data_IF_394012040522
#
_entry.id   IF_394012040522
#
_cell.length_a   1.000
_cell.length_b   1.000
_cell.length_c   1.000
_cell.angle_alpha   90.00
_cell.angle_beta   90.00
_cell.angle_gamma   90.00
#
_symmetry.space_group_name_H-M   'P 1'
#
loop_
_entity.id
_entity.type
_entity.pdbx_description
1 polymer ?
#
# COMPACT_ATOMS: atom_id res chain seq x y z
N UNK A 1 -56.32 -20.66 31.96
CA UNK A 1 -55.99 -18.73 31.75
C UNK A 1 -54.59 -19.16 32.33
N UNK A 2 -53.65 -18.93 31.41
CA UNK A 2 -52.30 -18.44 31.57
C UNK A 2 -52.05 -16.94 31.90
N UNK A 3 -51.84 -16.30 33.08
CA UNK A 3 -50.89 -15.04 32.79
C UNK A 3 -49.45 -15.24 33.02
N UNK A 4 -48.61 -15.21 31.97
CA UNK A 4 -47.05 -15.28 31.81
C UNK A 4 -46.93 -13.44 32.03
N UNK A 5 -46.61 -12.81 33.25
CA UNK A 5 -45.95 -11.74 33.20
C UNK A 5 -45.10 -11.35 31.85
N UNK A 6 -45.80 -9.93 31.22
CA UNK A 6 -45.03 -9.13 30.31
C UNK A 6 -43.93 -8.82 31.06
N UNK A 7 -43.04 -8.83 30.53
CA UNK A 7 -41.77 -8.57 30.02
C UNK A 7 -41.76 -7.08 29.19
N UNK A 8 -41.85 -6.47 29.31
CA UNK A 8 -41.84 -4.91 28.91
C UNK A 8 -40.42 -4.81 28.41
N UNK A 9 -39.94 -5.41 27.13
CA UNK A 9 -38.88 -5.00 26.26
C UNK A 9 -38.23 -3.48 26.33
N UNK A 10 -37.58 -2.58 27.09
CA UNK A 10 -37.32 -1.54 27.31
C UNK A 10 -36.31 -1.64 25.98
N UNK A 11 -36.77 -1.57 24.72
CA UNK A 11 -35.74 -1.25 23.87
C UNK A 11 -35.43 0.49 24.01
N UNK A 12 -34.76 0.69 25.01
CA UNK A 12 -34.05 2.01 24.69
C UNK A 12 -33.12 2.03 23.62
N UNK A 13 -33.88 2.05 22.79
CA UNK A 13 -33.10 3.26 21.41
C UNK A 13 -32.04 4.10 22.50
N UNK A 14 -30.44 4.33 21.94
CA UNK A 14 -29.85 5.02 22.17
C UNK A 14 -29.97 5.81 20.78
N UNK A 15 -31.06 7.33 21.32
CA UNK A 15 -31.05 7.78 20.02
C UNK A 15 -29.51 9.10 20.93
N UNK A 16 -29.02 8.46 19.64
CA UNK A 16 -27.75 9.48 19.36
C UNK A 16 -28.96 10.58 18.54
N UNK A 17 -28.82 11.67 19.78
CA UNK A 17 -29.21 13.22 19.45
C UNK A 17 -28.42 13.83 18.72
N UNK A 18 -29.01 14.09 17.68
CA UNK A 18 -28.60 14.67 16.40
C UNK A 18 -28.93 16.10 16.92
N UNK A 19 -27.29 16.56 17.68
CA UNK A 19 -26.79 17.46 18.25
C UNK A 19 -26.57 18.57 17.18
N UNK A 20 -26.70 19.59 17.02
CA UNK A 20 -26.11 20.94 15.86
C UNK A 20 -24.63 20.88 16.25
N UNK A 21 -24.06 20.58 17.31
CA UNK A 21 -22.60 20.14 17.38
C UNK A 21 -22.01 19.35 16.57
N UNK A 22 -22.61 17.98 16.43
CA UNK A 22 -21.74 17.34 15.81
C UNK A 22 -21.53 17.07 14.48
N UNK A 23 -22.47 18.23 13.59
CA UNK A 23 -22.97 18.78 12.45
C UNK A 23 -21.65 19.88 12.01
N UNK A 24 -21.18 20.69 13.43
CA UNK A 24 -20.27 21.71 13.33
C UNK A 24 -19.16 21.39 13.54
N UNK A 25 -18.80 20.35 14.43
CA UNK A 25 -17.32 19.70 14.70
C UNK A 25 -17.02 18.57 13.57
N UNK A 26 -18.09 18.00 12.91
CA UNK A 26 -17.99 17.58 11.17
C UNK A 26 -17.33 18.58 9.93
N UNK A 27 -17.87 19.44 9.62
CA UNK A 27 -17.62 20.72 9.27
C UNK A 27 -16.09 21.28 9.43
N UNK A 28 -15.86 21.56 10.50
CA UNK A 28 -14.83 22.01 11.17
C UNK A 28 -13.26 20.99 10.65
N UNK A 29 -13.70 20.00 10.71
CA UNK A 29 -12.60 18.62 10.78
C UNK A 29 -12.77 18.94 9.18
N UNK A 30 -13.69 18.46 8.28
CA UNK A 30 -14.11 18.59 6.85
C UNK A 30 -12.95 19.40 6.55
N UNK A 31 -13.27 20.87 6.78
CA UNK A 31 -12.60 22.36 6.37
C UNK A 31 -10.84 22.19 7.03
N UNK A 32 -10.76 21.24 8.02
CA UNK A 32 -9.42 21.56 8.30
C UNK A 32 -8.60 20.24 7.63
N UNK A 33 -9.49 19.26 7.47
CA UNK A 33 -8.99 18.15 6.23
C UNK A 33 -8.78 18.83 4.27
N UNK A 34 -9.43 19.64 4.24
CA UNK A 34 -9.06 20.55 2.85
C UNK A 34 -8.10 21.44 2.64
N UNK A 35 -7.26 22.09 4.30
CA UNK A 35 -6.86 22.90 4.22
C UNK A 35 -5.05 21.99 4.63
N UNK A 36 -5.76 20.90 4.99
CA UNK A 36 -4.27 20.20 5.12
C UNK A 36 -3.69 19.46 3.90
N UNK A 37 -4.88 19.02 3.15
CA UNK A 37 -4.88 18.08 1.45
C UNK A 37 -4.34 19.53 0.82
N UNK A 38 -4.66 21.09 0.79
CA UNK A 38 -3.79 22.00 0.02
C UNK A 38 -2.65 22.17 0.44
N UNK A 39 -2.80 22.12 1.47
CA UNK A 39 -1.12 22.68 1.88
C UNK A 39 -0.21 21.43 1.23
N UNK A 40 -0.73 20.73 1.26
CA UNK A 40 0.26 18.89 1.15
C UNK A 40 0.02 19.39 -0.51
N UNK A 41 -0.77 19.34 -1.33
CA UNK A 41 -0.66 19.75 -2.63
C UNK A 41 0.24 20.95 -2.97
N UNK A 42 0.06 22.04 -2.20
CA UNK A 42 0.62 23.40 -2.70
C UNK A 42 2.53 22.98 -2.40
N UNK A 43 2.43 21.95 -1.45
CA UNK A 43 3.94 21.44 -0.82
C UNK A 43 4.50 20.58 -2.03
N UNK A 44 3.74 19.72 -2.76
CA UNK A 44 4.13 18.37 -3.77
C UNK A 44 4.26 19.24 -4.89
N UNK A 45 3.51 20.97 -5.83
CA UNK A 45 3.84 21.53 -6.48
C UNK A 45 5.10 22.48 -6.54
N UNK A 46 4.96 22.59 -4.76
CA UNK A 46 6.58 23.50 -4.81
C UNK A 46 7.89 22.55 -5.09
N UNK A 47 7.91 21.61 -4.83
CA UNK A 47 8.78 20.43 -4.63
C UNK A 47 9.18 20.10 -6.31
N UNK A 48 8.21 20.22 -7.47
CA UNK A 48 8.06 19.97 -8.80
C UNK A 48 8.76 21.00 -9.06
N UNK A 49 8.54 22.09 -8.54
CA UNK A 49 9.24 23.16 -9.37
C UNK A 49 11.04 23.74 -9.34
N UNK A 50 11.74 22.67 -8.26
CA UNK A 50 12.82 23.25 -8.18
C UNK A 50 13.30 21.52 -7.82
N UNK A 51 13.92 20.56 -8.84
CA UNK A 51 14.80 19.50 -8.15
C UNK A 51 15.98 19.91 -7.36
N UNK A 52 16.52 20.71 -6.90
CA UNK A 52 17.92 21.06 -6.44
C UNK A 52 16.52 20.88 -4.89
N UNK A 53 15.60 21.47 -4.51
CA UNK A 53 15.38 21.77 -3.39
C UNK A 53 14.84 20.34 -3.04
N UNK A 54 14.07 19.76 -3.90
CA UNK A 54 13.45 18.48 -3.61
C UNK A 54 14.53 17.18 -2.62
N UNK A 55 15.69 17.61 -3.68
CA UNK A 55 16.65 16.52 -2.87
C UNK A 55 17.88 16.66 -2.28
N UNK A 56 17.65 18.76 -1.90
CA UNK A 56 17.98 18.89 0.05
C UNK A 56 17.59 18.43 0.76
N UNK A 57 15.78 18.18 0.36
CA UNK A 57 15.00 17.84 1.45
C UNK A 57 14.98 16.52 1.47
N UNK A 58 14.99 15.61 0.61
CA UNK A 58 15.45 14.40 0.46
C UNK A 58 16.21 13.60 1.13
N UNK A 59 17.12 14.24 1.42
CA UNK A 59 18.67 14.17 1.39
C UNK A 59 18.31 14.94 3.57
N UNK A 60 17.85 15.42 3.76
CA UNK A 60 17.71 15.81 5.36
C UNK A 60 16.49 14.88 5.72
N UNK A 61 15.40 13.91 5.23
CA UNK A 61 14.91 12.99 5.44
C UNK A 61 15.25 11.98 6.05
N UNK A 62 16.07 11.63 5.18
CA UNK A 62 17.07 10.02 4.73
C UNK A 62 18.20 10.25 5.79
N UNK A 63 18.87 11.58 5.80
CA UNK A 63 19.84 11.37 6.67
C UNK A 63 20.41 10.39 7.27
N UNK A 64 19.23 10.03 9.02
CA UNK A 64 19.96 8.76 9.81
C UNK A 64 19.95 7.45 8.85
N UNK A 65 19.46 7.12 7.78
CA UNK A 65 20.24 6.05 6.82
C UNK A 65 21.19 6.30 6.00
N UNK A 66 21.37 7.59 5.77
CA UNK A 66 22.37 7.81 4.62
C UNK A 66 23.91 7.56 5.96
N UNK A 67 23.99 8.50 7.08
CA UNK A 67 25.24 8.11 7.53
C UNK A 67 25.56 6.80 8.04
N UNK A 68 24.32 5.79 8.28
CA UNK A 68 24.64 4.57 8.62
C UNK A 68 25.66 3.73 7.28
N UNK A 69 24.34 4.17 6.26
CA UNK A 69 25.42 3.28 4.66
C UNK A 69 27.28 4.07 5.18
N UNK A 70 26.76 5.15 4.97
CA UNK A 70 28.35 6.25 4.74
C UNK A 70 29.60 5.46 5.35
N UNK A 71 29.33 5.35 6.89
CA UNK A 71 30.11 4.79 8.41
C UNK A 71 30.11 3.18 7.81
N UNK A 72 29.53 2.62 7.18
CA UNK A 72 29.56 1.08 6.88
C UNK A 72 30.31 1.44 5.32
N UNK A 73 30.74 2.29 4.60
CA UNK A 73 31.55 2.02 3.48
C UNK A 73 32.97 2.52 3.95
N UNK A 74 32.80 3.72 4.75
CA UNK A 74 34.22 3.52 5.52
C UNK A 74 34.91 2.92 6.06
N UNK A 75 34.67 1.34 6.83
CA UNK A 75 34.36 0.70 7.78
C UNK A 75 35.36 -0.41 6.42
N UNK A 76 34.42 -0.87 5.44
CA UNK A 76 35.05 -1.70 4.78
C UNK A 76 35.97 -0.82 3.43
N UNK A 77 35.94 -0.16 3.47
CA UNK A 77 36.97 0.38 2.15
C UNK A 77 38.49 0.61 3.30
N UNK A 78 38.24 0.69 5.06
CA UNK A 78 39.20 0.96 5.88
C UNK A 78 40.06 -0.89 5.29
N UNK A 79 39.11 -1.80 5.79
CA UNK A 79 39.48 -2.83 5.82
C UNK A 79 39.90 -3.61 4.72
N UNK A 80 39.09 -3.64 3.50
CA UNK A 80 40.05 -3.43 2.23
C UNK A 80 41.04 -3.22 2.02
N UNK A 81 41.60 -1.94 2.03
CA UNK A 81 42.48 -1.58 1.74
C UNK A 81 43.67 -1.65 3.11
N UNK A 82 43.32 -2.38 4.30
CA UNK A 82 43.98 -3.11 5.22
C UNK A 82 44.50 -4.46 4.67
N UNK A 83 43.37 -5.47 4.03
CA UNK A 83 44.39 -6.84 3.62
C UNK A 83 44.82 -6.32 2.56
N UNK A 84 44.57 -4.99 1.28
CA UNK A 84 45.24 -5.16 0.31
C UNK A 84 46.83 -4.95 0.41
N UNK A 85 46.99 -3.48 1.71
CA UNK A 85 48.68 -3.32 1.79
C UNK A 85 48.91 -4.93 2.70
N UNK A 86 48.30 -5.93 3.38
CA UNK A 86 48.76 -7.16 3.99
C UNK A 86 48.89 -8.17 2.77
N UNK A 87 48.01 -8.38 1.54
CA UNK A 87 48.51 -8.89 0.97
C UNK A 87 47.96 -8.56 -1.00
N UNK A 88 48.43 -7.74 -1.30
CA UNK A 88 48.43 -7.36 -2.77
C UNK A 88 48.02 -7.99 -3.47
N UNK A 89 48.41 -9.18 -3.98
CA UNK A 89 48.08 -10.44 -4.29
C UNK A 89 46.56 -10.41 -4.84
N UNK A 90 46.19 -10.56 -3.85
CA UNK A 90 44.30 -10.47 -3.19
C UNK A 90 43.64 -9.54 -3.87
N UNK A 91 44.44 -8.31 -5.02
CA UNK A 91 43.70 -7.17 -5.23
C UNK A 91 42.94 -7.62 -6.23
N UNK A 92 43.38 -8.02 -6.93
CA UNK A 92 42.53 -8.29 -8.35
C UNK A 92 41.73 -9.42 -8.12
N UNK A 93 41.90 -10.47 -7.34
CA UNK A 93 40.53 -10.94 -7.12
C UNK A 93 38.93 -10.52 -6.23
N UNK A 94 39.45 -9.47 -5.27
CA UNK A 94 38.92 -8.65 -4.49
C UNK A 94 38.10 -8.03 -5.44
N UNK A 95 38.89 -6.90 -6.75
CA UNK A 95 38.00 -6.16 -7.19
C UNK A 95 37.42 -6.86 -8.39
N UNK A 96 37.29 -8.12 -8.89
CA UNK A 96 36.35 -9.03 -9.58
C UNK A 96 35.35 -9.43 -9.06
N UNK A 97 35.62 -9.84 -7.69
CA UNK A 97 34.44 -9.93 -7.06
C UNK A 97 33.47 -8.65 -6.67
N UNK A 98 34.11 -7.32 -6.35
CA UNK A 98 33.31 -6.03 -6.26
C UNK A 98 32.54 -6.01 -7.45
N UNK A 99 32.84 -6.14 -8.49
CA UNK A 99 32.72 -6.09 -10.21
C UNK A 99 31.13 -6.75 -9.95
N UNK A 100 31.46 -8.26 -9.94
CA UNK A 100 30.38 -9.08 -10.01
C UNK A 100 29.56 -8.92 -9.54
N UNK A 101 29.36 -8.51 -7.96
CA UNK A 101 28.27 -8.06 -7.03
C UNK A 101 27.49 -7.02 -7.94
N UNK A 102 28.45 -5.74 -8.35
CA UNK A 102 27.65 -4.58 -8.40
C UNK A 102 27.01 -4.81 -9.66
N UNK A 103 27.50 -5.44 -10.69
CA UNK A 103 26.79 -5.93 -11.86
C UNK A 103 25.42 -6.34 -11.37
N UNK A 104 25.34 -7.40 -10.94
CA UNK A 104 24.39 -8.28 -10.30
C UNK A 104 23.35 -7.51 -9.66
N UNK A 105 23.88 -6.25 -8.55
CA UNK A 105 22.95 -5.06 -8.20
C UNK A 105 22.34 -4.48 -9.50
N UNK A 106 22.73 -3.73 -10.27
CA UNK A 106 22.76 -2.78 -11.35
C UNK A 106 21.14 -3.92 -12.39
N UNK A 107 22.28 -4.97 -12.60
CA UNK A 107 21.15 -6.19 -13.32
C UNK A 107 19.73 -5.96 -12.66
N UNK A 108 19.28 -6.00 -11.16
CA UNK A 108 18.41 -6.03 -10.62
C UNK A 108 17.62 -4.95 -10.50
N UNK A 109 18.55 -3.96 -10.53
CA UNK A 109 17.84 -2.43 -10.40
C UNK A 109 17.13 -2.11 -11.98
N UNK A 110 17.79 -2.58 -12.95
CA UNK A 110 17.36 -2.02 -14.46
C UNK A 110 16.25 -2.56 -14.48
N UNK A 111 16.47 -3.91 -14.20
CA UNK A 111 15.31 -4.83 -14.52
C UNK A 111 13.72 -4.59 -13.29
N UNK A 112 14.18 -4.06 -12.23
CA UNK A 112 13.08 -3.79 -11.77
C UNK A 112 12.97 -2.00 -11.98
N UNK A 113 12.90 -1.19 -12.24
CA UNK A 113 12.83 -0.13 -12.90
C UNK A 113 12.19 -0.43 -14.41
N UNK A 114 12.79 -1.32 -15.30
CA UNK A 114 11.99 -1.74 -16.35
C UNK A 114 10.54 -1.83 -16.47
N UNK A 115 10.05 -3.10 -15.42
CA UNK A 115 9.34 -3.68 -14.50
C UNK A 115 8.29 -2.31 -14.32
N UNK A 116 8.75 -1.63 -13.65
CA UNK A 116 7.69 -0.18 -12.73
C UNK A 116 7.57 0.56 -14.19
N UNK A 117 8.44 0.92 -15.14
CA UNK A 117 8.14 1.89 -16.18
C UNK A 117 6.92 0.86 -17.22
N UNK A 118 6.87 -0.28 -17.49
CA UNK A 118 5.76 -1.33 -18.01
C UNK A 118 4.64 -0.73 -17.17
N UNK A 119 4.87 -1.02 -16.10
CA UNK A 119 3.40 -0.92 -15.23
C UNK A 119 2.93 0.66 -15.06
N UNK A 120 4.29 1.67 -15.31
CA UNK A 120 3.32 3.15 -15.32
C UNK A 120 2.69 3.37 -16.66
N UNK A 121 3.27 2.59 -17.95
CA UNK A 121 2.78 2.68 -19.43
C UNK A 121 1.30 1.72 -19.43
N UNK A 122 0.67 1.59 -18.66
CA UNK A 122 -0.11 0.22 -18.26
C UNK A 122 -0.41 -1.26 -19.21
N UNK A 123 1.51 -1.14 -20.00
CA UNK A 123 1.38 -2.07 -20.75
C UNK A 123 1.47 -4.25 -19.83
N UNK A 124 1.22 -3.66 -18.66
CA UNK A 124 1.68 -4.67 -17.45
C UNK A 124 0.37 -4.05 -16.72
N UNK A 125 -0.87 -4.99 -16.37
CA UNK A 125 -1.62 -4.71 -15.54
C UNK A 125 -0.75 -5.80 -13.97
N UNK A 126 -1.00 -5.09 -12.81
CA UNK A 126 -0.84 -5.60 -11.82
C UNK A 126 -1.87 -6.84 -11.51
N UNK A 127 -1.98 -7.69 -10.75
CA UNK A 127 -2.91 -9.24 -10.96
C UNK A 127 -4.12 -8.55 -9.91
N UNK A 128 -5.31 -7.84 -10.82
CA UNK A 128 -6.32 -7.47 -10.08
C UNK A 128 -6.81 -7.99 -9.16
N UNK A 129 -6.55 -8.53 -7.62
CA UNK A 129 -7.10 -9.30 -6.76
C UNK A 129 -8.44 -8.86 -6.91
N UNK A 130 -9.57 -9.23 -7.57
CA UNK A 130 -10.94 -9.39 -7.82
C UNK A 130 -11.12 -10.21 -6.02
N UNK A 131 -11.32 -8.84 -5.17
CA UNK A 131 -12.19 -8.96 -3.77
C UNK A 131 -13.32 -8.85 -4.53
N UNK A 132 -13.60 -10.42 -4.50
CA UNK A 132 -15.03 -10.81 -4.85
C UNK A 132 -16.19 -10.28 -3.49
N UNK A 133 -16.43 -9.35 -3.60
CA UNK A 133 -17.32 -9.52 -2.25
C UNK A 133 -18.09 -10.77 -2.45
N UNK A 134 -18.40 -11.69 -1.02
CA UNK A 134 -19.31 -12.75 -1.32
C UNK A 134 -20.61 -12.29 -1.54
N UNK A 135 -21.48 -12.81 -2.33
CA UNK A 135 -22.78 -12.70 -2.40
C UNK A 135 -22.99 -13.05 -1.09
N UNK A 136 -23.71 -11.75 -0.55
CA UNK A 136 -25.17 -12.22 0.51
C UNK A 136 -26.74 -13.17 0.05
N UNK A 137 -26.28 -13.56 0.14
CA UNK A 137 -27.15 -15.11 -0.13
C UNK A 137 -28.75 -14.31 0.55
N UNK A 138 -29.79 -13.53 -0.52
CA UNK A 138 -31.08 -13.45 -0.20
C UNK A 138 -31.44 -14.72 -0.17
N UNK A 139 -32.43 -15.09 1.06
CA UNK A 139 -32.78 -16.53 1.12
C UNK A 139 -34.11 -16.04 0.30
N UNK A 140 -34.90 -17.00 -0.25
CA UNK A 140 -36.38 -17.18 -0.44
C UNK A 140 -37.10 -18.22 -0.20
N UNK A 141 -37.90 -16.70 1.14
CA UNK A 141 -38.73 -17.23 1.58
C UNK A 141 -39.93 -16.88 1.05
N UNK A 142 -40.79 -17.70 -0.12
CA UNK A 142 -42.31 -17.73 -0.69
C UNK A 142 -42.02 -18.91 -1.26
N UNK A 143 -42.71 -20.25 -0.28
CA UNK A 143 -42.96 -20.66 -0.98
C UNK A 143 -44.59 -21.31 -1.75
N UNK A 144 -44.49 -21.08 -2.82
CA UNK A 144 -46.03 -21.79 -3.64
C UNK A 144 -45.30 -22.53 -4.69
N UNK A 145 -45.02 -23.83 -4.89
CA UNK A 145 -45.62 -24.56 -6.10
C UNK A 145 -46.77 -25.70 -5.28
N UNK A 146 -47.13 -26.62 -6.45
CA UNK A 146 -46.70 -26.67 -7.55
C UNK A 146 -47.90 -26.87 -8.89
N UNK A 147 -47.59 -27.50 -9.95
CA UNK A 147 -48.58 -28.14 -11.08
C UNK A 147 -47.82 -28.40 -12.17
N UNK A 148 -47.33 -29.75 -12.22
CA UNK A 148 -47.23 -30.90 -12.87
C UNK A 148 -45.96 -30.81 -13.84
N UNK A 149 -45.50 -31.98 -13.85
CA UNK A 149 -44.25 -32.69 -14.41
C UNK A 149 -44.49 -32.92 -15.92
N UNK A 150 -44.24 -32.53 -17.16
CA UNK A 150 -43.34 -33.59 -17.84
C UNK A 150 -44.03 -35.20 -18.02
N UNK A 151 -43.72 -35.78 -19.81
CA UNK A 151 -42.31 -35.55 -20.18
C UNK A 151 -42.15 -35.70 -21.67
N UNK A 152 -41.01 -35.34 -22.11
CA UNK A 152 -39.61 -35.66 -23.26
C UNK A 152 -40.41 -36.99 -24.21
N UNK A 153 -40.05 -36.65 -25.59
CA UNK A 153 -39.01 -37.61 -26.37
C UNK A 153 -38.98 -36.89 -27.91
N UNK A 154 -36.97 -36.94 -27.79
CA UNK A 154 -36.38 -36.94 -28.70
C UNK A 154 -37.14 -37.88 -30.03
N UNK A 155 -37.04 -37.95 -31.35
CA UNK A 155 -36.38 -38.22 -32.37
C UNK A 155 -36.55 -37.86 -34.09
N UNK A 156 -35.50 -37.69 -34.06
CA UNK A 156 -35.51 -37.57 -35.86
C UNK A 156 -35.05 -36.21 -37.03
#
# INVERSE_FOLDING_TARGET
MNDVEKIDNNDVYLTLDNQPSDEFILKQNIDALIQSKNATIQRIAHELISIPAALVRLKWQNRREIYAFQVKEEIYGATINAIVQERPDLLEKVMARLEANYQHILARETATLRISRKLADAEYRTAVVTTVAPEEKTTPEDAVTPLTSEPTQAQK
#
